data_IF_745002030646
#
_entry.id   IF_745002030646
#
_cell.length_a   1.000
_cell.length_b   1.000
_cell.length_c   1.000
_cell.angle_alpha   90.00
_cell.angle_beta   90.00
_cell.angle_gamma   90.00
#
_symmetry.space_group_name_H-M   'P 1'
#
loop_
_entity.id
_entity.type
_entity.pdbx_description
1 polymer ?
#
# COMPACT_ATOMS: atom_id res chain seq x y z
N UNK A 1 2.05 -18.70 -3.69
CA UNK A 1 1.71 -17.75 -3.42
C UNK A 1 1.91 -16.23 -4.45
N UNK A 2 1.63 -15.40 -3.90
CA UNK A 2 2.27 -14.08 -5.18
C UNK A 2 2.13 -13.24 -4.33
N UNK A 3 3.13 -11.54 -4.19
CA UNK A 3 3.18 -10.74 -3.72
C UNK A 3 2.94 -9.54 -4.83
N UNK A 4 2.36 -8.83 -4.87
CA UNK A 4 2.60 -7.44 -5.71
C UNK A 4 3.01 -6.33 -5.14
N UNK A 5 4.10 -6.34 -5.45
CA UNK A 5 5.47 -5.03 -5.18
C UNK A 5 4.98 -3.50 -5.85
N UNK A 6 5.37 -2.67 -5.86
CA UNK A 6 5.88 -1.20 -6.63
C UNK A 6 7.13 -1.88 -7.20
N UNK A 7 7.56 -0.74 -8.42
CA UNK A 7 8.59 -1.26 -8.80
C UNK A 7 9.67 -0.68 -8.26
N UNK A 8 9.98 0.14 -6.94
CA UNK A 8 10.80 0.71 -6.44
C UNK A 8 12.26 -0.32 -6.42
N UNK A 9 13.42 0.36 -6.61
CA UNK A 9 14.69 -0.29 -6.91
C UNK A 9 15.09 -1.15 -6.00
N UNK A 10 15.08 -0.89 -4.70
CA UNK A 10 14.91 -1.91 -3.50
C UNK A 10 14.27 -3.11 -3.40
N UNK A 11 12.86 -3.24 -4.35
CA UNK A 11 12.45 -4.74 -4.50
C UNK A 11 12.86 -5.42 -5.59
N UNK A 12 14.18 -4.90 -5.85
CA UNK A 12 14.83 -5.47 -7.16
C UNK A 12 16.31 -5.98 -6.77
N UNK A 13 16.45 -5.02 -4.96
CA UNK A 13 17.76 -5.76 -4.69
C UNK A 13 17.89 -7.26 -4.77
N UNK A 14 19.50 -7.52 -4.65
CA UNK A 14 20.00 -8.81 -5.13
C UNK A 14 19.89 -9.44 -3.61
N UNK A 15 19.89 -8.73 -2.34
CA UNK A 15 19.94 -9.49 -1.63
C UNK A 15 18.06 -9.90 -0.98
N UNK A 16 17.36 -9.62 -1.64
CA UNK A 16 15.98 -9.65 -1.58
C UNK A 16 15.75 -10.79 -2.59
N UNK A 17 16.10 -10.41 -4.24
CA UNK A 17 15.64 -11.71 -5.38
C UNK A 17 16.52 -12.85 -5.03
N UNK A 18 17.35 -13.03 -4.53
CA UNK A 18 18.50 -14.32 -4.21
C UNK A 18 17.31 -14.83 -2.73
N UNK A 19 16.52 -14.68 -2.03
CA UNK A 19 15.48 -14.58 -1.08
C UNK A 19 14.50 -15.79 -1.97
N UNK A 20 13.99 -15.20 -2.88
CA UNK A 20 13.12 -15.86 -3.99
C UNK A 20 13.35 -17.52 -4.62
N UNK A 21 14.89 -17.73 -4.60
CA UNK A 21 15.83 -18.72 -5.95
C UNK A 21 15.36 -20.24 -4.66
N UNK A 22 15.13 -21.18 -5.48
CA UNK A 22 14.99 -22.97 -4.88
C UNK A 22 16.09 -22.91 -3.66
N UNK A 23 14.92 -23.35 -2.56
CA UNK A 23 15.92 -23.48 -1.20
C UNK A 23 16.15 -22.70 -0.43
N UNK A 24 15.18 -21.24 -0.85
CA UNK A 24 15.80 -19.82 -0.22
C UNK A 24 14.07 -20.15 0.69
N UNK A 25 14.51 -18.75 1.94
CA UNK A 25 13.20 -18.72 3.02
C UNK A 25 11.78 -18.52 2.10
N UNK A 26 12.15 -17.70 1.13
CA UNK A 26 11.14 -17.01 -0.10
C UNK A 26 10.55 -17.83 -1.38
N UNK A 27 11.11 -19.18 -1.03
CA UNK A 27 10.88 -19.92 -2.46
C UNK A 27 9.41 -20.00 -2.85
N UNK A 28 8.76 -20.03 -1.87
CA UNK A 28 7.27 -19.74 -2.49
C UNK A 28 6.33 -18.59 -2.88
N UNK A 29 6.79 -17.81 -2.73
CA UNK A 29 6.46 -16.35 -2.97
C UNK A 29 7.19 -15.67 -4.79
N UNK A 30 6.05 -15.66 -5.21
CA UNK A 30 6.31 -14.94 -6.46
C UNK A 30 6.23 -12.97 -6.41
N UNK A 31 6.76 -12.49 -6.39
CA UNK A 31 6.62 -11.11 -6.50
C UNK A 31 6.36 -11.15 -8.16
N UNK A 32 5.29 -9.92 -7.99
CA UNK A 32 4.58 -9.61 -9.10
C UNK A 32 4.84 -7.33 -9.17
N UNK A 33 5.52 -7.06 -9.70
CA UNK A 33 5.76 -6.05 -9.84
C UNK A 33 5.06 -5.36 -10.94
N UNK A 34 4.84 -4.18 -10.51
CA UNK A 34 3.88 -3.01 -10.92
C UNK A 34 4.86 -2.40 -11.82
N UNK A 35 3.99 -1.43 -13.22
CA UNK A 35 5.05 -0.76 -14.13
C UNK A 35 5.18 0.09 -13.09
N UNK A 36 6.75 0.97 -14.00
CA UNK A 36 7.12 1.87 -13.01
C UNK A 36 5.63 3.05 -13.33
N UNK A 37 5.50 3.58 -12.32
CA UNK A 37 4.61 5.35 -12.38
C UNK A 37 3.03 4.15 -12.36
N UNK A 38 2.84 3.37 -11.92
CA UNK A 38 1.50 3.01 -11.54
C UNK A 38 0.82 2.77 -10.44
N UNK A 39 1.15 4.45 -9.19
CA UNK A 39 0.39 4.31 -8.46
C UNK A 39 -1.18 3.84 -8.50
N UNK A 40 -1.96 4.23 -9.46
CA UNK A 40 -3.44 3.94 -9.76
C UNK A 40 -3.76 2.70 -9.33
N UNK A 41 -3.10 1.56 -9.56
CA UNK A 41 -3.16 0.21 -9.92
C UNK A 41 -2.36 -0.49 -8.97
N UNK A 42 -1.62 0.28 -7.84
CA UNK A 42 -0.94 -0.31 -6.50
C UNK A 42 -2.23 -0.22 -5.09
N UNK A 43 -2.73 -1.04 -4.91
CA UNK A 43 -3.87 -1.30 -3.92
C UNK A 43 -2.96 -0.76 -2.52
N UNK A 44 -2.17 -0.84 -2.16
CA UNK A 44 -1.56 0.14 -0.91
C UNK A 44 -1.29 1.18 -1.18
N UNK A 45 -1.50 2.32 -2.30
CA UNK A 45 -1.60 3.22 -2.34
C UNK A 45 -3.10 4.05 -2.10
N UNK A 46 -4.08 3.35 -2.95
CA UNK A 46 -5.48 3.41 -2.16
C UNK A 46 -5.53 3.51 -0.83
N UNK A 47 -5.59 2.39 0.07
CA UNK A 47 -5.32 2.15 1.34
C UNK A 47 -4.63 3.56 2.23
N UNK A 48 -3.52 4.23 1.73
CA UNK A 48 -2.52 4.78 2.36
C UNK A 48 -3.37 6.14 2.26
N UNK A 49 -3.99 6.59 1.09
CA UNK A 49 -4.58 7.67 0.15
C UNK A 49 -5.87 7.65 1.26
N UNK A 50 -6.74 6.78 1.36
CA UNK A 50 -7.73 6.58 2.43
C UNK A 50 -7.67 7.31 3.93
N UNK A 51 -6.74 6.66 4.19
CA UNK A 51 -6.14 6.62 5.68
C UNK A 51 -5.47 8.33 6.01
N UNK A 52 -4.36 8.93 5.23
CA UNK A 52 -4.42 9.96 5.19
C UNK A 52 -5.35 11.00 5.19
N UNK A 53 -6.34 10.69 4.23
CA UNK A 53 -7.27 12.00 4.15
C UNK A 53 -7.85 11.96 5.01
N UNK A 54 -8.07 10.90 5.57
CA UNK A 54 -9.09 10.84 7.16
C UNK A 54 -8.24 11.56 8.52
N UNK A 55 -7.17 11.23 8.35
CA UNK A 55 -6.28 11.69 10.20
C UNK A 55 -5.00 12.73 9.63
N UNK A 56 -5.10 13.19 8.48
CA UNK A 56 -3.95 14.44 8.33
C UNK A 56 -4.74 15.67 9.20
N UNK A 57 -5.70 15.31 8.74
CA UNK A 57 -6.22 17.41 9.52
C UNK A 57 -6.39 17.59 10.68
N UNK A 58 -5.90 16.11 11.96
CA UNK A 58 -5.91 16.52 13.27
C UNK A 58 -4.16 16.06 13.70
N UNK A 59 -3.62 17.52 13.76
CA UNK A 59 -2.02 17.31 14.65
C UNK A 59 -2.14 16.41 15.56
N UNK A 60 -1.20 15.90 15.41
CA UNK A 60 -0.68 15.23 17.29
C UNK A 60 0.40 15.25 17.91
N UNK A 61 0.69 15.29 19.02
CA UNK A 61 1.84 15.56 19.50
C UNK A 61 3.01 14.51 19.40
N UNK A 62 2.95 13.37 19.41
CA UNK A 62 3.67 12.14 19.22
C UNK A 62 3.61 11.52 17.89
N UNK A 63 4.45 11.01 17.03
CA UNK A 63 4.31 10.09 16.13
C UNK A 63 3.70 8.68 16.05
N UNK A 64 3.55 8.29 17.48
CA UNK A 64 2.95 7.02 17.96
C UNK A 64 1.62 7.51 17.70
N UNK A 65 1.11 8.55 18.54
CA UNK A 65 0.04 8.79 18.33
C UNK A 65 -0.85 9.11 16.84
N UNK A 66 0.16 9.09 15.93
CA UNK A 66 -0.02 9.25 14.46
C UNK A 66 -0.32 7.62 13.83
N UNK A 67 0.66 7.19 13.96
CA UNK A 67 0.63 5.44 13.50
C UNK A 67 -0.83 4.65 14.61
N UNK A 68 -0.61 5.06 16.15
CA UNK A 68 -1.90 4.64 16.41
C UNK A 68 -3.54 5.15 15.39
N UNK A 69 -3.79 6.48 14.98
CA UNK A 69 -4.62 6.82 14.20
C UNK A 69 -4.54 5.87 13.10
N UNK A 70 -3.62 5.87 11.94
CA UNK A 70 -3.17 5.09 10.95
C UNK A 70 -3.95 3.90 10.99
N UNK A 71 -3.13 3.10 11.82
CA UNK A 71 -3.31 1.54 12.46
C UNK A 71 -5.00 1.17 12.79
N UNK A 72 -5.71 1.94 13.63
CA UNK A 72 -6.95 1.80 13.69
C UNK A 72 -7.77 1.89 12.42
N UNK A 73 -7.50 3.15 11.93
CA UNK A 73 -8.12 3.41 10.67
C UNK A 73 -8.35 2.29 9.51
N UNK A 74 -7.20 1.45 9.50
CA UNK A 74 -7.03 0.51 8.33
C UNK A 74 -7.14 -0.73 8.72
N UNK A 75 -7.15 -1.26 10.31
CA UNK A 75 -7.50 -2.78 10.61
C UNK A 75 -9.34 -2.55 10.61
N UNK A 76 -9.73 -1.72 10.84
CA UNK A 76 -11.05 -1.74 11.30
C UNK A 76 -12.26 -1.78 10.34
N UNK A 77 -11.79 -2.04 8.94
CA UNK A 77 -12.57 -1.85 8.30
C UNK A 77 -11.80 -2.69 6.34
N UNK A 78 -12.42 -2.82 5.54
CA UNK A 78 -12.45 -3.37 4.25
C UNK A 78 -12.19 -2.32 2.99
N UNK A 79 -11.24 -2.91 2.46
CA UNK A 79 -11.28 -1.54 0.87
C UNK A 79 -11.35 -2.07 -0.34
N UNK A 80 -12.44 -1.78 -0.84
CA UNK A 80 -12.86 -2.42 -2.17
C UNK A 80 -11.74 -1.95 -3.28
N UNK A 81 -10.95 -3.37 -3.84
CA UNK A 81 -10.32 -2.85 -5.11
C UNK A 81 -10.48 -4.20 -6.20
N UNK A 82 -10.14 -3.52 -7.47
CA UNK A 82 -10.66 -4.46 -8.16
C UNK A 82 -9.20 -3.91 -9.07
N UNK A 83 -8.66 -4.87 -9.65
CA UNK A 83 -7.30 -4.80 -10.53
C UNK A 83 -7.55 -4.35 -11.93
N UNK A 84 -9.02 -4.73 -12.65
CA UNK A 84 -9.29 -4.25 -13.64
C UNK A 84 -10.14 -3.06 -13.58
N UNK A 85 -10.57 -2.68 -12.52
CA UNK A 85 -11.82 -1.46 -12.36
C UNK A 85 -11.25 -0.93 -11.21
N UNK A 86 -10.33 0.02 -10.97
CA UNK A 86 -9.85 0.70 -10.15
C UNK A 86 -11.16 1.99 -9.50
N UNK A 87 -11.02 1.87 -7.83
CA UNK A 87 -11.73 2.41 -7.57
C UNK A 87 -11.71 3.88 -7.70
N UNK A 88 -12.56 4.45 -8.27
CA UNK A 88 -12.63 5.65 -8.24
C UNK A 88 -12.52 6.67 -6.98
N UNK A 89 -11.86 7.16 -7.19
CA UNK A 89 -11.48 8.12 -5.65
C UNK A 89 -12.50 9.22 -5.77
N UNK A 90 -13.14 9.76 -5.15
CA UNK A 90 -14.72 10.62 -5.20
C UNK A 90 -14.14 11.58 -4.71
N UNK A 91 -13.88 13.06 -5.50
CA UNK A 91 -13.26 14.58 -5.02
C UNK A 91 -13.87 14.47 -3.75
N UNK A 92 -13.70 14.94 -3.25
CA UNK A 92 -13.95 15.18 -1.43
C UNK A 92 -14.80 16.96 -1.71
N UNK A 93 -16.01 16.85 -2.05
CA UNK A 93 -16.53 18.16 -2.17
C UNK A 93 -16.73 18.78 -0.55
N UNK A 94 -15.47 19.12 -0.25
CA UNK A 94 -16.59 19.63 1.43
C UNK A 94 -16.12 21.20 1.31
N UNK A 95 -16.79 22.05 0.75
CA UNK A 95 -17.00 23.58 0.40
C UNK A 95 -18.41 23.82 1.58
N UNK A 96 -17.94 24.00 2.79
CA UNK A 96 -18.80 24.36 3.78
C UNK A 96 -17.84 25.82 4.18
#
# INVERSE_FOLDING_TARGET
>A
MAVVLDNARFHHARALTDLYAPGQALERITPIYLPPYAPDHNPTEHVWNAAKNNIANLQRDTPEKTFTAFTTYITNRTFDYDLEHLPVTQPHTDLV
#
